data_IF_027114544603
#
_entry.id   IF_027114544603
#
_cell.length_a   1.000
_cell.length_b   1.000
_cell.length_c   1.000
_cell.angle_alpha   90.00
_cell.angle_beta   90.00
_cell.angle_gamma   90.00
#
_symmetry.space_group_name_H-M   'P 1'
#
loop_
_entity.id
_entity.type
_entity.pdbx_description
1 polymer ?
#
# COMPACT_ATOMS: atom_id res chain seq x y z
N UNK A 1 5.95 0.86 23.77
CA UNK A 1 5.94 1.33 22.48
C UNK A 1 6.89 2.42 21.61
N UNK A 2 8.02 1.53 21.12
CA UNK A 2 9.43 2.19 21.02
C UNK A 2 8.65 3.51 19.70
N UNK A 3 8.28 4.29 19.58
CA UNK A 3 8.35 5.24 18.37
C UNK A 3 9.90 6.09 17.72
N UNK A 4 10.30 4.89 16.72
CA UNK A 4 12.08 5.05 16.64
C UNK A 4 11.45 6.53 15.79
N UNK A 5 12.66 7.42 16.15
CA UNK A 5 12.88 8.71 15.59
C UNK A 5 12.99 8.63 14.44
N UNK A 6 12.32 9.35 13.87
CA UNK A 6 12.19 9.18 11.54
C UNK A 6 12.99 10.13 11.57
N UNK A 7 14.37 9.48 11.42
CA UNK A 7 15.54 10.29 10.73
C UNK A 7 14.76 10.94 8.75
N UNK A 8 14.80 11.94 9.23
CA UNK A 8 14.38 12.99 7.62
C UNK A 8 15.14 11.77 6.34
N UNK A 9 14.41 11.39 5.68
CA UNK A 9 14.98 10.81 4.46
C UNK A 9 15.24 11.48 3.59
N UNK A 10 16.70 10.95 2.68
CA UNK A 10 17.67 12.06 2.37
C UNK A 10 16.54 11.82 0.39
N UNK A 11 17.01 13.20 0.02
CA UNK A 11 16.28 13.05 -1.39
C UNK A 11 16.32 11.99 -2.74
N UNK A 12 15.40 11.42 -2.48
CA UNK A 12 15.33 10.52 -3.53
C UNK A 12 14.54 10.92 -4.98
N UNK A 13 15.26 10.04 -5.94
CA UNK A 13 14.76 10.68 -7.40
C UNK A 13 13.73 9.84 -7.55
N UNK A 14 13.61 8.90 -7.19
CA UNK A 14 11.60 8.18 -6.73
C UNK A 14 10.78 8.98 -7.05
N UNK A 15 9.90 9.26 -7.94
CA UNK A 15 9.04 10.03 -8.78
C UNK A 15 7.32 9.25 -8.28
N UNK A 16 7.59 7.92 -7.54
CA UNK A 16 6.43 7.28 -7.15
C UNK A 16 5.25 8.12 -6.47
N UNK A 17 3.67 8.05 -6.86
CA UNK A 17 2.84 8.86 -6.51
C UNK A 17 2.14 7.68 -5.38
N UNK A 18 1.33 8.61 -4.40
CA UNK A 18 0.62 7.90 -4.19
C UNK A 18 -0.85 7.28 -4.54
N UNK A 19 -0.93 6.24 -4.35
CA UNK A 19 -1.72 5.47 -5.24
C UNK A 19 -3.19 5.93 -4.95
N UNK A 20 -3.80 6.41 -3.09
CA UNK A 20 -4.94 6.29 -3.05
C UNK A 20 -6.04 7.54 -3.73
N UNK A 21 -7.17 7.31 -3.77
CA UNK A 21 -7.86 8.54 -4.60
C UNK A 21 -7.67 10.02 -4.06
N UNK A 22 -6.81 11.19 -4.22
CA UNK A 22 -7.11 12.29 -3.94
C UNK A 22 -5.68 12.96 -3.02
N UNK A 23 -4.99 11.76 -2.86
CA UNK A 23 -3.68 11.99 -2.40
C UNK A 23 -2.83 12.59 -3.10
N UNK A 24 -2.07 13.62 -2.64
CA UNK A 24 -1.35 14.35 -3.34
C UNK A 24 0.13 14.33 -3.03
N UNK A 25 0.66 13.36 -2.08
CA UNK A 25 2.39 13.35 -1.87
C UNK A 25 2.98 12.53 -2.54
N UNK A 26 4.24 12.72 -3.10
CA UNK A 26 5.00 12.25 -3.57
C UNK A 26 6.47 11.16 -2.76
N UNK A 27 7.04 10.41 -3.28
CA UNK A 27 7.59 9.94 -2.56
C UNK A 27 9.74 10.86 -2.19
N UNK A 28 9.22 11.44 -3.63
CA UNK A 28 10.59 12.57 -3.83
C UNK A 28 10.37 13.74 -2.44
N UNK A 29 9.21 14.42 -2.34
CA UNK A 29 8.93 15.35 -1.81
C UNK A 29 8.34 15.70 -0.15
N UNK A 30 7.79 14.00 -0.18
CA UNK A 30 7.51 14.21 1.17
C UNK A 30 8.41 13.26 1.90
N UNK A 31 9.37 13.84 2.22
CA UNK A 31 10.28 13.08 2.83
C UNK A 31 10.22 12.60 4.60
N UNK A 32 9.09 12.91 4.91
CA UNK A 32 8.68 12.84 6.39
C UNK A 32 7.51 11.55 6.23
N UNK A 33 7.39 10.85 4.97
CA UNK A 33 6.12 10.12 4.96
C UNK A 33 7.33 9.02 4.39
N UNK A 34 6.69 7.60 4.59
CA UNK A 34 6.93 6.24 3.76
C UNK A 34 6.62 5.75 3.33
N UNK A 35 6.88 5.91 1.96
CA UNK A 35 6.39 5.31 0.77
C UNK A 35 6.33 3.47 0.59
N UNK A 36 5.26 3.06 0.92
CA UNK A 36 5.11 1.44 1.03
C UNK A 36 4.56 1.07 -0.84
N UNK A 37 5.20 0.22 -1.21
CA UNK A 37 4.95 -0.90 -2.37
C UNK A 37 3.85 -1.71 -1.92
N UNK A 38 2.61 -1.83 -2.90
CA UNK A 38 1.68 -3.26 -2.51
C UNK A 38 2.52 -4.28 -2.70
N UNK A 39 2.19 -5.21 -2.08
CA UNK A 39 2.58 -6.94 -2.38
C UNK A 39 2.13 -7.50 -3.78
N UNK A 40 2.98 -7.94 -4.43
CA UNK A 40 2.64 -8.43 -5.63
C UNK A 40 1.12 -9.35 -5.85
N UNK A 41 0.30 -9.02 -6.77
CA UNK A 41 -1.06 -9.49 -7.11
C UNK A 41 -0.77 -10.66 -6.65
N UNK A 42 -2.24 -11.70 -5.98
CA UNK A 42 -2.26 -13.07 -6.28
C UNK A 42 -1.06 -13.72 -5.50
N UNK A 43 -0.03 -13.17 -4.96
CA UNK A 43 0.78 -13.70 -4.73
C UNK A 43 0.72 -13.88 -2.80
N UNK A 44 0.61 -12.85 -2.15
CA UNK A 44 -0.11 -12.71 -0.71
C UNK A 44 -1.30 -13.47 -0.42
N UNK A 45 -1.55 -13.90 0.48
CA UNK A 45 -3.21 -13.88 1.30
C UNK A 45 -3.07 -13.93 2.97
N UNK A 46 -4.47 -14.02 3.37
CA UNK A 46 -4.68 -14.02 4.59
C UNK A 46 -5.94 -14.95 4.75
N UNK A 47 -5.94 -16.23 5.75
CA UNK A 47 -6.75 -16.83 5.73
C UNK A 47 -7.96 -15.69 7.09
N UNK A 48 -9.26 -15.15 6.56
CA UNK A 48 -9.82 -14.79 7.69
C UNK A 48 -11.08 -15.49 8.11
N UNK A 49 -11.45 -15.52 9.33
CA UNK A 49 -12.61 -16.13 9.93
C UNK A 49 -13.81 -14.99 9.82
N UNK A 50 -15.34 -15.57 9.40
CA UNK A 50 -16.17 -14.95 9.56
C UNK A 50 -16.76 -14.93 10.65
N UNK A 51 -17.84 -14.36 11.17
CA UNK A 51 -18.61 -14.21 12.22
C UNK A 51 -19.14 -15.37 12.06
N UNK A 52 -19.82 -16.60 11.47
CA UNK A 52 -20.13 -17.94 11.35
C UNK A 52 -18.98 -18.84 11.61
N UNK A 53 -17.69 -18.79 11.64
CA UNK A 53 -16.79 -19.97 11.76
C UNK A 53 -16.14 -20.18 10.57
N UNK A 54 -16.65 -19.80 9.33
CA UNK A 54 -16.03 -20.06 8.18
C UNK A 54 -14.40 -19.48 7.61
N UNK A 55 -13.99 -19.94 7.04
CA UNK A 55 -12.33 -18.74 6.79
C UNK A 55 -12.38 -18.97 4.83
N UNK A 56 -12.22 -17.70 5.12
CA UNK A 56 -12.07 -17.48 3.59
C UNK A 56 -10.72 -16.87 3.08
N UNK A 57 -9.97 -17.16 2.25
CA UNK A 57 -8.96 -16.83 2.01
C UNK A 57 -9.26 -15.34 1.03
N UNK A 58 -8.07 -14.72 1.15
CA UNK A 58 -8.60 -12.74 1.27
C UNK A 58 -7.05 -12.69 0.67
N UNK A 59 -6.78 -12.39 -0.56
CA UNK A 59 -6.01 -11.49 -1.17
C UNK A 59 -5.62 -10.38 -0.83
N UNK A 60 -4.39 -10.25 -0.22
CA UNK A 60 -3.90 -8.66 0.04
C UNK A 60 -4.45 -7.87 -0.59
N UNK A 61 -3.52 -7.57 -1.43
CA UNK A 61 -3.54 -6.90 -2.60
C UNK A 61 -4.86 -6.17 -2.95
N UNK A 62 -6.30 -7.20 -3.16
CA UNK A 62 -7.23 -7.53 -3.20
C UNK A 62 -8.14 -6.17 -2.50
N UNK A 63 -8.07 -6.62 -1.19
CA UNK A 63 -8.65 -5.79 0.21
C UNK A 63 -7.86 -4.17 0.12
N UNK A 64 -6.73 -4.05 -0.01
CA UNK A 64 -6.21 -2.94 -0.12
C UNK A 64 -6.54 -1.86 -0.82
N UNK A 65 -6.90 -2.48 -2.15
CA UNK A 65 -7.41 -1.92 -4.07
C UNK A 65 -8.59 -1.66 -3.23
N UNK A 66 -9.73 -2.42 -2.82
CA UNK A 66 -10.78 -2.28 -2.44
C UNK A 66 -11.06 -1.01 -1.38
N UNK A 67 -9.99 -1.23 -0.36
CA UNK A 67 -10.04 -0.02 0.70
C UNK A 67 -9.79 1.11 0.58
N UNK A 68 -8.76 1.54 -0.23
CA UNK A 68 -8.25 2.93 -1.27
C UNK A 68 -8.77 2.96 -2.05
N UNK A 69 -9.92 2.53 -2.49
CA UNK A 69 -10.36 2.70 -3.65
C UNK A 69 -9.83 2.97 -4.90
N UNK A 70 -8.67 2.15 -5.22
CA UNK A 70 -7.72 2.40 -5.89
C UNK A 70 -8.64 1.90 -6.98
N UNK A 71 -9.09 3.03 -8.16
CA UNK A 71 -9.68 2.68 -9.55
C UNK A 71 -8.42 1.28 -10.34
N UNK A 72 -9.00 0.86 -11.04
CA UNK A 72 -7.88 0.21 -11.94
C UNK A 72 -6.48 0.77 -12.52
N UNK A 73 -5.70 0.91 -11.98
CA UNK A 73 -4.43 1.37 -11.99
C UNK A 73 -3.61 0.61 -13.12
N UNK A 74 -4.00 0.72 -14.57
CA UNK A 74 -3.13 0.09 -15.44
C UNK A 74 -1.61 -0.15 -14.59
N UNK A 75 -0.87 -1.53 -14.41
CA UNK A 75 0.11 -1.45 -14.08
C UNK A 75 0.81 -1.56 -15.37
N UNK A 76 1.37 -0.66 -15.96
CA UNK A 76 2.03 -0.90 -16.99
C UNK A 76 3.59 -1.53 -16.06
N UNK A 77 3.46 -2.89 -16.17
CA UNK A 77 4.67 -3.65 -15.63
C UNK A 77 6.18 -2.75 -16.30
N UNK A 78 6.57 -2.59 -15.27
CA UNK A 78 8.41 -2.34 -15.41
C UNK A 78 8.94 -3.34 -14.94
#
# INVERSE_FOLDING_TARGET
>A
MEVKDSTSRQKNSNRDYCAVKGCRSIAYNDLSLSFHRFLKPNKHFVNKQNHFGNSKKIYIYAAWSKALKINRIYYKYI
#
